data_IF_309165393948
#
_entry.id   IF_309165393948
#
_cell.length_a   1.000
_cell.length_b   1.000
_cell.length_c   1.000
_cell.angle_alpha   90.00
_cell.angle_beta   90.00
_cell.angle_gamma   90.00
#
_symmetry.space_group_name_H-M   'P 1'
#
loop_
_entity.id
_entity.type
_entity.pdbx_description
1 polymer ?
#
# COMPACT_ATOMS: atom_id res chain seq x y z
N UNK A 1 4.64 -16.61 24.33
CA UNK A 1 4.79 -16.61 22.84
C UNK A 1 2.84 -17.05 22.46
N UNK A 2 2.69 -18.75 22.90
CA UNK A 2 1.44 -18.58 22.10
C UNK A 2 0.45 -17.71 22.66
N UNK A 3 -0.30 -17.66 23.49
CA UNK A 3 -1.16 -16.68 24.63
C UNK A 3 -0.79 -15.28 23.53
N UNK A 4 0.21 -14.69 23.87
CA UNK A 4 -0.35 -13.53 23.15
C UNK A 4 -0.31 -13.25 21.36
N UNK A 5 0.28 -14.21 20.77
CA UNK A 5 -0.16 -14.20 19.28
C UNK A 5 -1.82 -14.79 19.18
N UNK A 6 -2.33 -15.91 20.47
CA UNK A 6 -3.92 -16.29 20.34
C UNK A 6 -4.30 -14.87 20.17
N UNK A 7 -3.74 -14.18 21.36
CA UNK A 7 -4.78 -12.35 21.52
C UNK A 7 -4.68 -11.93 20.03
N UNK A 8 -3.68 -11.31 19.48
CA UNK A 8 -3.86 -10.91 18.03
C UNK A 8 -4.31 -11.22 17.19
N UNK A 9 -4.23 -12.57 17.24
CA UNK A 9 -5.29 -13.54 15.82
C UNK A 9 -6.46 -13.40 16.17
N UNK A 10 -6.97 -13.38 17.43
CA UNK A 10 -8.14 -13.24 17.70
C UNK A 10 -8.86 -11.20 17.67
N UNK A 11 -7.81 -10.69 17.72
CA UNK A 11 -8.24 -9.46 17.20
C UNK A 11 -8.12 -9.34 15.94
N UNK A 12 -7.30 -9.69 15.08
CA UNK A 12 -7.40 -9.43 13.73
C UNK A 12 -8.57 -10.24 13.06
N UNK A 13 -9.44 -11.31 13.77
CA UNK A 13 -10.35 -12.07 13.37
C UNK A 13 -11.55 -10.93 13.31
N UNK A 14 -11.85 -10.49 14.60
CA UNK A 14 -12.68 -9.30 15.06
C UNK A 14 -12.94 -8.46 14.05
N UNK A 15 -11.24 -8.05 13.60
CA UNK A 15 -11.20 -6.98 12.65
C UNK A 15 -11.65 -7.60 11.49
N UNK A 16 -11.37 -8.46 10.97
CA UNK A 16 -11.40 -9.06 9.58
C UNK A 16 -13.39 -8.75 9.39
N UNK A 17 -13.95 -9.04 10.24
CA UNK A 17 -15.45 -8.95 10.11
C UNK A 17 -15.89 -7.38 9.19
N UNK A 18 -15.25 -6.77 9.41
CA UNK A 18 -15.56 -5.26 9.18
C UNK A 18 -15.16 -4.89 7.77
N UNK A 19 -14.12 -6.10 7.46
CA UNK A 19 -13.46 -5.83 6.02
C UNK A 19 -14.32 -5.84 4.85
N UNK A 20 -14.17 -4.34 3.66
CA UNK A 20 -15.17 -5.00 2.73
C UNK A 20 -15.53 -6.60 1.62
N UNK A 21 -16.80 -6.47 1.73
CA UNK A 21 -17.26 -7.73 0.97
C UNK A 21 -17.17 -7.73 -0.96
N UNK A 22 -17.07 -8.54 -1.53
CA UNK A 22 -17.50 -8.76 -3.22
C UNK A 22 -18.74 -8.09 -3.46
N UNK A 23 -19.34 -8.39 -2.48
CA UNK A 23 -20.67 -8.35 -2.81
C UNK A 23 -21.11 -6.79 -2.18
N UNK A 24 -20.55 -6.36 -1.50
CA UNK A 24 -20.84 -5.11 -1.15
C UNK A 24 -20.03 -4.15 -2.57
N UNK A 25 -18.58 -4.82 -2.84
CA UNK A 25 -18.34 -3.70 -4.19
C UNK A 25 -19.20 -3.86 -4.99
N UNK A 26 -19.73 -4.69 -5.47
CA UNK A 26 -20.60 -5.20 -6.81
C UNK A 26 -21.82 -4.27 -6.50
N UNK A 27 -22.39 -4.05 -5.50
CA UNK A 27 -23.44 -3.15 -5.23
C UNK A 27 -22.73 -1.51 -5.53
N UNK A 28 -21.75 -1.62 -5.34
CA UNK A 28 -20.92 0.27 -5.09
C UNK A 28 -20.72 0.04 -6.62
N UNK A 29 -19.98 -0.40 -7.49
CA UNK A 29 -20.25 -0.74 -8.88
C UNK A 29 -21.26 -0.60 -9.59
N UNK A 30 -22.36 -0.79 -8.98
CA UNK A 30 -23.63 -0.31 -10.16
C UNK A 30 -24.59 0.89 -9.03
N UNK A 31 -23.46 1.59 -8.30
CA UNK A 31 -24.51 2.74 -8.18
C UNK A 31 -23.98 3.99 -9.48
N UNK A 32 -25.15 5.04 -9.50
CA UNK A 32 -25.10 6.10 -10.87
C UNK A 32 -24.26 7.01 -10.15
N UNK A 33 -24.80 7.25 -9.12
CA UNK A 33 -24.02 8.56 -8.42
C UNK A 33 -23.19 7.70 -6.81
N UNK A 34 -21.77 8.65 -6.93
CA UNK A 34 -20.50 8.78 -5.45
C UNK A 34 -21.62 8.32 -4.63
N UNK A 35 -22.62 9.61 -3.74
CA UNK A 35 -23.53 9.92 -3.23
C UNK A 35 -24.22 8.48 -2.74
N UNK A 36 -24.77 7.55 -3.67
CA UNK A 36 -25.69 6.15 -3.53
C UNK A 36 -24.40 5.44 -3.29
N UNK A 37 -23.00 5.37 -4.21
CA UNK A 37 -21.97 4.87 -3.78
C UNK A 37 -22.11 4.91 -1.74
N UNK A 38 -22.03 5.91 -1.71
CA UNK A 38 -21.88 6.32 -0.64
C UNK A 38 -22.74 6.06 0.57
N UNK A 39 -24.48 6.07 0.02
CA UNK A 39 -25.04 5.37 0.86
C UNK A 39 -25.41 3.44 1.39
N UNK A 40 -24.72 2.72 0.34
CA UNK A 40 -24.78 1.52 0.22
C UNK A 40 -23.55 1.62 1.33
N UNK A 41 -22.67 2.38 1.36
CA UNK A 41 -21.91 2.27 2.38
C UNK A 41 -22.23 2.44 4.08
N UNK A 42 -23.04 3.60 4.16
CA UNK A 42 -23.47 3.69 5.29
C UNK A 42 -24.63 2.90 5.99
N UNK A 43 -25.30 2.19 4.91
CA UNK A 43 -26.29 1.19 5.29
C UNK A 43 -25.38 0.35 5.86
N UNK A 44 -24.60 -0.12 5.17
CA UNK A 44 -23.35 -1.48 5.93
C UNK A 44 -22.37 -1.29 6.68
N UNK A 45 -22.62 0.32 7.30
CA UNK A 45 -21.87 0.67 8.82
C UNK A 45 -20.57 0.86 8.40
N UNK A 46 -20.11 1.36 7.15
CA UNK A 46 -18.97 1.49 6.86
C UNK A 46 -18.58 3.24 7.47
N UNK A 47 -19.82 4.05 7.15
CA UNK A 47 -19.73 5.29 7.44
C UNK A 47 -20.95 6.00 8.13
N UNK A 48 -20.92 6.86 8.99
CA UNK A 48 -21.57 7.46 9.82
C UNK A 48 -22.61 8.39 8.79
N UNK A 49 -21.89 9.57 8.10
CA UNK A 49 -22.75 10.28 7.45
C UNK A 49 -22.17 10.61 6.11
N UNK A 50 -23.02 11.02 5.10
CA UNK A 50 -23.20 10.80 3.34
C UNK A 50 -21.77 12.12 3.78
N UNK A 51 -20.65 12.55 3.41
CA UNK A 51 -19.81 13.63 3.27
C UNK A 51 -20.68 14.49 2.35
N UNK A 52 -20.10 16.15 2.65
CA UNK A 52 -20.77 16.91 1.38
C UNK A 52 -20.48 17.07 0.20
N UNK A 53 -18.85 16.73 0.28
CA UNK A 53 -17.77 16.56 -0.73
C UNK A 53 -17.33 15.29 -1.19
N UNK A 54 -16.23 14.86 -2.06
CA UNK A 54 -15.90 13.22 -2.16
C UNK A 54 -14.70 13.48 -1.86
N UNK A 55 -13.78 14.48 -1.84
CA UNK A 55 -12.50 14.65 -1.04
C UNK A 55 -12.44 14.81 0.27
N UNK A 56 -13.80 14.87 0.88
CA UNK A 56 -14.46 14.88 2.57
C UNK A 56 -14.58 13.37 3.01
N UNK A 57 -15.11 12.56 1.88
CA UNK A 57 -15.50 11.06 1.78
C UNK A 57 -14.33 10.66 2.03
N UNK A 58 -13.48 10.73 0.92
CA UNK A 58 -12.05 9.88 0.96
C UNK A 58 -10.84 10.26 2.26
N UNK A 59 -10.89 11.73 3.08
CA UNK A 59 -10.50 12.00 4.25
C UNK A 59 -11.26 10.95 5.13
N UNK A 60 -12.50 10.76 5.65
CA UNK A 60 -13.33 10.13 6.17
C UNK A 60 -13.29 8.53 6.16
N UNK A 61 -12.62 8.18 4.77
CA UNK A 61 -12.53 6.63 4.83
C UNK A 61 -10.69 6.28 5.33
N UNK A 62 -9.78 7.43 5.11
CA UNK A 62 -9.00 7.36 5.28
C UNK A 62 -8.43 7.44 6.84
N UNK A 63 -9.24 7.69 7.60
CA UNK A 63 -9.44 8.35 8.54
C UNK A 63 -9.90 6.77 9.52
N UNK A 64 -10.63 6.31 8.86
CA UNK A 64 -11.39 4.98 9.59
C UNK A 64 -10.43 3.76 9.12
N UNK A 65 -9.51 3.83 8.29
CA UNK A 65 -8.47 2.80 8.14
C UNK A 65 -7.41 2.68 9.10
N UNK A 66 -6.95 4.00 9.40
CA UNK A 66 -6.12 4.75 10.30
C UNK A 66 -6.45 4.21 11.68
N UNK A 67 -7.55 4.61 11.70
CA UNK A 67 -7.82 4.18 13.41
C UNK A 67 -8.30 2.53 13.77
N UNK A 68 -8.90 1.88 12.10
CA UNK A 68 -8.81 0.61 12.50
C UNK A 68 -7.30 0.20 13.14
N UNK A 69 -5.84 0.50 11.64
CA UNK A 69 -4.63 0.30 12.60
C UNK A 69 -4.41 0.36 13.59
N UNK A 70 -4.88 1.71 14.47
CA UNK A 70 -4.25 2.57 15.40
C UNK A 70 -4.97 1.71 16.54
N UNK A 71 -6.33 1.65 16.25
CA UNK A 71 -6.93 0.19 17.32
C UNK A 71 -6.37 -1.41 17.47
N UNK A 72 -6.15 -1.84 16.56
CA UNK A 72 -5.26 -2.68 16.33
C UNK A 72 -4.25 -2.89 16.91
N UNK A 73 -3.08 -2.14 16.83
CA UNK A 73 -2.12 -2.06 17.40
C UNK A 73 -2.16 -1.06 18.71
N UNK A 74 -3.30 -0.58 19.26
CA UNK A 74 -3.06 -0.39 20.90
C UNK A 74 -3.46 -2.10 21.24
N UNK A 75 -3.75 -2.98 20.66
CA UNK A 75 -4.27 -4.82 21.66
C UNK A 75 -3.03 -5.36 21.22
N UNK A 76 -2.36 -4.85 19.96
CA UNK A 76 -0.81 -6.49 19.66
C UNK A 76 0.11 -5.47 20.48
N UNK A 77 0.61 -3.93 21.10
CA UNK A 77 1.91 -3.75 20.91
C UNK A 77 2.56 -4.17 21.95
N UNK A 78 2.44 -5.37 22.61
CA UNK A 78 3.31 -6.45 23.17
C UNK A 78 4.28 -7.37 22.18
N UNK A 79 3.58 -7.54 21.03
CA UNK A 79 4.37 -8.46 19.96
C UNK A 79 4.69 -7.17 19.17
N UNK A 80 6.49 -7.09 19.37
CA UNK A 80 6.78 -5.55 18.96
C UNK A 80 6.71 -6.40 17.13
N UNK A 81 6.41 -7.54 16.73
CA UNK A 81 6.91 -7.60 15.04
C UNK A 81 5.99 -7.57 14.91
N UNK A 82 4.22 -7.68 15.43
CA UNK A 82 2.69 -7.07 15.46
C UNK A 82 2.78 -5.48 15.03
N UNK A 83 3.40 -4.86 16.25
CA UNK A 83 3.28 -3.57 16.02
C UNK A 83 4.48 -3.11 14.99
N UNK A 84 5.56 -3.60 14.80
CA UNK A 84 6.03 -3.33 13.37
C UNK A 84 5.65 -3.41 11.94
N UNK A 85 4.78 -4.45 12.37
CA UNK A 85 3.68 -4.06 10.85
C UNK A 85 3.20 -2.97 10.68
N UNK A 86 1.90 -3.11 11.74
CA UNK A 86 1.48 -2.02 11.66
C UNK A 86 1.74 -0.60 11.72
N UNK A 87 2.81 -0.38 12.09
CA UNK A 87 3.55 0.84 12.19
C UNK A 87 4.00 0.90 10.53
N UNK A 88 4.37 -0.05 9.72
CA UNK A 88 4.98 0.01 8.01
C UNK A 88 3.36 0.47 7.55
N UNK A 89 2.15 -0.28 8.18
CA UNK A 89 0.84 0.59 7.37
C UNK A 89 0.21 1.69 7.33
N UNK A 90 0.89 2.20 8.73
CA UNK A 90 0.57 4.13 8.99
C UNK A 90 1.70 4.43 8.32
N UNK A 91 2.76 4.11 8.51
CA UNK A 91 3.47 4.78 7.53
C UNK A 91 3.67 4.87 5.83
N UNK A 92 2.85 3.78 5.48
CA UNK A 92 2.02 3.93 3.91
C UNK A 92 1.03 4.59 3.92
N UNK A 93 -0.09 4.76 4.82
CA UNK A 93 -1.02 5.75 4.57
C UNK A 93 -0.02 8.14 5.18
N UNK A 94 1.16 7.43 5.85
CA UNK A 94 1.58 9.14 5.93
C UNK A 94 2.34 9.55 4.67
N UNK A 95 2.29 8.90 3.41
CA UNK A 95 3.21 9.07 2.35
C UNK A 95 2.43 9.53 1.66
N UNK A 96 1.35 9.73 1.69
CA UNK A 96 0.11 10.88 0.60
C UNK A 96 0.45 12.00 1.47
N UNK A 97 0.69 12.53 2.64
CA UNK A 97 0.86 13.98 3.44
C UNK A 97 2.12 13.97 3.53
N UNK A 98 3.45 13.22 3.39
CA UNK A 98 4.72 13.74 2.84
C UNK A 98 4.86 13.71 1.82
N UNK A 99 4.76 13.28 0.72
CA UNK A 99 4.91 13.62 -0.62
C UNK A 99 4.76 15.01 -0.70
N UNK A 100 3.39 15.72 -0.63
CA UNK A 100 3.12 16.73 -0.62
C UNK A 100 4.42 17.91 0.57
N UNK A 101 4.16 17.53 1.14
CA UNK A 101 5.61 18.08 1.97
C UNK A 101 6.61 18.53 1.52
N UNK A 102 7.31 16.88 1.37
CA UNK A 102 8.44 17.08 0.62
C UNK A 102 8.76 17.99 -0.85
N UNK A 103 7.62 17.87 -1.41
CA UNK A 103 7.78 18.49 -2.77
C UNK A 103 7.38 20.42 -2.54
N UNK A 104 6.83 20.70 -1.72
CA UNK A 104 6.76 21.68 -0.97
C UNK A 104 7.99 22.51 -0.48
N UNK A 105 9.00 21.95 0.46
CA UNK A 105 10.04 22.13 1.01
C UNK A 105 11.29 22.14 -0.54
N UNK A 106 11.32 20.92 -1.43
CA UNK A 106 12.50 21.32 -2.61
C UNK A 106 11.62 22.39 -3.81
N UNK A 107 10.94 22.53 -3.85
CA UNK A 107 10.15 23.48 -5.32
C UNK A 107 9.63 25.03 -4.43
N UNK A 108 9.75 25.48 -2.74
CA UNK A 108 9.29 26.15 -2.29
C UNK A 108 8.28 26.80 -2.74
N UNK A 109 7.15 25.81 -2.94
CA UNK A 109 5.67 26.09 -2.43
C UNK A 109 5.34 26.36 -1.69
N UNK A 110 4.26 26.82 -1.28
CA UNK A 110 3.66 26.55 0.24
C UNK A 110 2.43 26.09 0.21
N UNK A 111 1.98 24.60 1.14
CA UNK A 111 0.90 23.60 0.85
C UNK A 111 0.17 23.95 2.43
N UNK A 112 -1.03 24.47 2.09
CA UNK A 112 -1.95 24.39 3.08
C UNK A 112 -2.74 23.24 3.03
N UNK A 113 -2.26 22.35 3.72
CA UNK A 113 -3.09 20.89 3.83
C UNK A 113 -3.35 20.29 5.41
N UNK A 114 -4.29 19.59 5.76
CA UNK A 114 -4.77 19.20 7.10
C UNK A 114 -4.03 17.84 6.89
N UNK A 115 -2.92 17.75 7.34
CA UNK A 115 -1.76 16.96 7.71
C UNK A 115 -2.55 16.21 8.96
N UNK A 116 -2.66 14.88 8.66
CA UNK A 116 -3.67 13.61 10.23
C UNK A 116 -2.52 12.68 10.75
N UNK A 117 -1.06 12.31 9.80
CA UNK A 117 -0.11 11.39 10.81
C UNK A 117 0.90 12.30 11.17
N UNK A 118 1.48 13.19 9.82
CA UNK A 118 2.32 13.91 9.74
C UNK A 118 2.36 15.82 10.48
N UNK A 119 1.10 15.60 11.55
CA UNK A 119 1.20 17.13 11.57
C UNK A 119 1.90 17.74 12.89
N UNK A 120 2.63 17.24 13.52
CA UNK A 120 3.71 17.67 14.29
C UNK A 120 5.26 18.01 13.08
N UNK A 121 5.36 17.15 12.42
CA UNK A 121 6.32 17.40 11.64
C UNK A 121 5.90 18.89 10.61
N UNK A 122 4.57 18.57 9.87
CA UNK A 122 3.96 19.89 9.69
C UNK A 122 4.36 21.29 10.57
N UNK A 123 3.84 21.21 11.13
CA UNK A 123 3.65 22.22 12.28
C UNK A 123 5.16 22.69 12.77
N UNK A 124 6.44 21.88 12.82
CA UNK A 124 7.84 22.50 13.10
C UNK A 124 8.17 23.42 11.91
N UNK A 125 6.87 23.67 10.53
CA UNK A 125 7.36 24.38 9.41
C UNK A 125 8.96 23.93 8.49
N UNK A 126 9.44 22.61 8.26
CA UNK A 126 10.44 22.39 7.85
C UNK A 126 10.71 23.53 6.29
N UNK A 127 12.11 23.69 6.53
CA UNK A 127 12.40 24.64 5.41
C UNK A 127 13.37 23.96 3.92
N UNK A 128 13.72 22.56 4.74
CA UNK A 128 14.58 22.08 3.82
C UNK A 128 14.18 20.34 4.07
N UNK A 129 14.77 19.18 3.14
CA UNK A 129 15.02 18.15 3.70
C UNK A 129 15.69 17.32 4.63
N UNK A 130 16.91 17.97 5.14
CA UNK A 130 17.73 18.21 6.78
C UNK A 130 16.52 18.31 7.80
N UNK A 131 15.55 19.39 7.47
CA UNK A 131 14.52 19.73 8.88
C UNK A 131 13.70 18.67 8.31
N UNK A 132 12.98 18.19 7.63
CA UNK A 132 12.03 17.13 7.42
C UNK A 132 12.53 15.92 8.30
N UNK A 133 13.68 15.61 8.24
CA UNK A 133 14.72 14.35 8.53
C UNK A 133 15.09 14.83 10.25
N UNK A 134 15.08 15.98 10.33
CA UNK A 134 15.50 15.83 11.98
C UNK A 134 14.31 16.02 12.84
N UNK A 135 13.25 16.23 12.60
CA UNK A 135 12.14 16.46 13.11
C UNK A 135 11.23 15.37 12.93
N UNK A 136 11.26 14.30 11.78
CA UNK A 136 10.31 13.39 11.93
C UNK A 136 11.26 12.06 12.91
N UNK A 137 10.08 11.73 13.05
CA UNK A 137 10.23 10.45 14.22
C UNK A 137 9.78 9.28 14.19
N UNK A 138 10.45 7.68 14.83
CA UNK A 138 10.34 6.25 14.20
C UNK A 138 10.32 5.90 12.70
N UNK A 139 9.50 5.13 12.12
CA UNK A 139 9.47 4.81 10.99
C UNK A 139 9.66 5.48 9.80
N UNK A 140 9.22 7.00 9.89
CA UNK A 140 9.12 8.12 9.22
C UNK A 140 10.40 9.03 9.11
N UNK A 141 11.49 8.96 10.18
CA UNK A 141 12.56 8.70 9.64
C UNK A 141 13.41 8.19 9.46
N UNK A 142 13.42 6.82 9.90
CA UNK A 142 13.89 5.61 8.76
C UNK A 142 14.01 5.24 7.38
N UNK A 143 12.45 5.59 7.05
CA UNK A 143 12.20 5.51 5.53
C UNK A 143 12.97 7.18 4.99
N UNK A 144 12.72 8.05 5.38
CA UNK A 144 13.68 9.52 4.82
C UNK A 144 14.96 8.98 5.09
N UNK A 145 15.48 8.47 5.89
CA UNK A 145 17.15 8.37 5.86
C UNK A 145 17.46 7.31 4.73
N UNK A 146 17.15 5.99 4.75
CA UNK A 146 16.69 5.16 3.60
C UNK A 146 16.98 5.83 2.09
N UNK A 147 15.35 6.16 2.15
CA UNK A 147 15.75 7.39 0.79
C UNK A 147 16.62 8.57 0.47
N UNK A 148 17.03 9.21 1.36
CA UNK A 148 17.95 10.07 1.37
C UNK A 148 19.56 9.72 1.15
N UNK A 149 19.92 8.55 1.52
CA UNK A 149 20.65 7.75 1.67
C UNK A 149 21.30 7.27 0.04
N UNK A 150 19.80 6.78 -0.45
CA UNK A 150 20.05 6.17 -1.98
C UNK A 150 19.69 7.15 -3.28
N UNK A 151 18.92 8.37 -2.68
CA UNK A 151 19.01 9.14 -3.78
C UNK A 151 19.98 9.61 -4.27
N UNK A 152 20.46 10.01 -5.61
CA UNK A 152 21.42 10.44 -6.15
C UNK A 152 21.13 11.69 -7.06
N UNK A 153 19.79 12.12 -7.65
CA UNK A 153 19.62 13.57 -7.91
C UNK A 153 18.81 14.34 -6.44
N UNK A 154 18.28 13.51 -5.90
CA UNK A 154 17.37 14.24 -4.63
C UNK A 154 15.92 15.32 -4.87
N UNK A 155 15.41 14.47 -6.51
CA UNK A 155 14.65 14.92 -6.63
C UNK A 155 13.15 14.60 -6.06
N UNK A 156 12.00 15.51 -5.73
CA UNK A 156 10.78 15.10 -5.34
C UNK A 156 10.60 13.50 -5.56
N UNK A 157 10.30 13.29 -6.69
CA UNK A 157 10.17 11.95 -7.70
C UNK A 157 10.76 10.91 -7.22
N UNK A 158 12.23 11.16 -7.39
CA UNK A 158 13.36 9.78 -6.43
C UNK A 158 13.15 9.81 -4.99
N UNK A 159 12.54 10.94 -4.59
CA UNK A 159 12.64 10.60 -2.82
C UNK A 159 11.63 9.94 -2.35
N UNK A 160 10.67 10.23 -3.07
CA UNK A 160 8.74 10.06 -3.24
C UNK A 160 9.37 8.15 -3.83
N UNK A 161 9.48 7.93 -4.48
CA UNK A 161 9.65 6.23 -5.03
C UNK A 161 10.48 5.79 -4.06
N UNK A 162 11.54 6.32 -3.33
CA UNK A 162 12.00 5.24 -2.54
C UNK A 162 11.79 5.26 -1.00
N UNK A 163 10.43 6.35 -1.03
CA UNK A 163 10.04 6.53 0.48
C UNK A 163 8.83 4.89 0.27
N UNK A 164 8.40 4.59 -0.66
CA UNK A 164 7.05 3.95 -1.40
C UNK A 164 8.23 2.75 -1.36
N UNK A 165 9.53 2.46 -2.09
CA UNK A 165 9.79 1.11 -1.92
C UNK A 165 10.61 0.86 -0.91
N UNK A 166 10.91 1.96 0.76
CA UNK A 166 10.92 1.44 1.75
C UNK A 166 10.08 0.60 2.47
N UNK A 167 8.34 1.04 2.17
CA UNK A 167 7.85 0.15 2.83
C UNK A 167 7.45 -1.14 2.59
N UNK A 168 7.72 -1.69 1.20
CA UNK A 168 8.04 -2.64 0.48
C UNK A 168 9.38 -3.68 1.14
N UNK A 169 10.77 -2.87 1.18
CA UNK A 169 11.44 -3.18 1.46
C UNK A 169 11.75 -3.89 2.88
N UNK A 170 11.24 -2.86 4.12
CA UNK A 170 11.36 -3.10 5.44
C UNK A 170 10.30 -4.17 5.41
N UNK A 171 9.03 -4.23 4.64
CA UNK A 171 7.96 -5.31 5.09
C UNK A 171 8.83 -7.07 4.99
N UNK A 172 9.42 -7.16 3.55
CA UNK A 172 10.19 -8.50 3.47
C UNK A 172 11.43 -8.87 4.66
N UNK A 173 11.92 -7.95 5.22
CA UNK A 173 12.62 -7.93 5.89
C UNK A 173 12.34 -8.26 7.31
N UNK A 174 11.13 -7.93 7.60
CA UNK A 174 9.93 -8.54 8.89
C UNK A 174 9.60 -9.79 8.60
N UNK A 175 8.86 -10.25 7.46
CA UNK A 175 8.64 -11.44 7.11
C UNK A 175 9.85 -12.62 6.73
N UNK A 176 10.62 -11.95 6.39
CA UNK A 176 12.05 -13.07 6.67
C UNK A 176 12.54 -13.84 7.69
N UNK A 177 12.07 -12.99 8.91
CA UNK A 177 12.22 -13.73 9.94
C UNK A 177 11.02 -14.25 10.55
N UNK A 178 10.06 -15.05 10.27
CA UNK A 178 8.76 -15.51 10.46
C UNK A 178 9.69 -16.73 10.14
N UNK A 179 9.04 -18.29 11.11
CA UNK A 179 9.44 -19.14 10.76
C UNK A 179 8.21 -20.35 10.27
N UNK A 180 8.83 -21.72 9.59
CA UNK A 180 7.15 -22.23 9.36
C UNK A 180 6.41 -21.80 8.08
N UNK A 181 4.74 -22.34 8.36
CA UNK A 181 3.96 -21.67 7.40
C UNK A 181 3.85 -20.48 7.50
N UNK A 182 3.69 -19.93 8.67
CA UNK A 182 3.95 -18.54 8.66
C UNK A 182 4.32 -17.51 7.59
N UNK A 183 6.06 -18.13 7.59
CA UNK A 183 6.62 -17.20 6.33
C UNK A 183 6.18 -17.80 5.15
N UNK A 184 6.03 -18.77 4.45
CA UNK A 184 5.14 -19.07 3.24
C UNK A 184 3.83 -18.44 3.55
N UNK A 185 2.76 -18.06 4.25
CA UNK A 185 1.47 -17.77 4.11
C UNK A 185 1.98 -16.05 4.17
N UNK A 186 2.97 -15.40 5.19
CA UNK A 186 3.29 -13.99 4.78
C UNK A 186 3.69 -13.28 3.51
N UNK A 187 4.72 -14.51 2.73
CA UNK A 187 5.39 -13.93 1.53
C UNK A 187 4.33 -14.26 0.62
N UNK A 188 3.47 -14.90 0.54
CA UNK A 188 2.22 -15.34 -0.61
C UNK A 188 1.88 -14.24 -0.31
N UNK A 189 1.57 -12.97 0.39
CA UNK A 189 0.99 -11.61 0.35
C UNK A 189 1.37 -10.88 0.21
N UNK A 190 3.11 -10.76 0.20
CA UNK A 190 3.76 -9.80 -0.68
C UNK A 190 4.44 -9.74 -1.19
N UNK A 191 4.57 -11.19 -1.82
CA UNK A 191 5.50 -11.76 -3.03
C UNK A 191 5.65 -11.10 -4.52
N UNK A 192 4.62 -10.73 -5.34
CA UNK A 192 4.24 -9.69 -6.26
C UNK A 192 4.07 -8.47 -6.16
N UNK A 193 4.33 -7.68 -4.95
CA UNK A 193 4.53 -6.25 -4.30
C UNK A 193 6.17 -6.37 -4.61
N UNK A 194 6.83 -7.11 -4.22
CA UNK A 194 8.42 -7.21 -4.17
C UNK A 194 8.92 -7.33 -5.57
N UNK A 195 8.01 -7.60 -6.29
CA UNK A 195 8.27 -8.31 -7.94
C UNK A 195 7.86 -6.92 -8.24
N UNK A 196 6.77 -6.47 -8.12
CA UNK A 196 6.28 -5.14 -8.61
C UNK A 196 7.75 -3.83 -8.17
N UNK A 197 7.82 -3.83 -6.82
CA UNK A 197 8.24 -2.10 -6.66
C UNK A 197 10.10 -2.25 -7.02
N UNK A 198 10.25 -3.81 -7.42
CA UNK A 198 11.92 -3.83 -7.56
C UNK A 198 11.74 -3.89 -9.10
N UNK A 199 10.95 -4.07 -9.49
CA UNK A 199 10.61 -3.88 -10.73
C UNK A 199 10.62 -2.60 -11.58
N UNK A 200 9.75 -1.65 -10.33
CA UNK A 200 9.73 -0.13 -10.98
C UNK A 200 11.14 0.66 -10.42
N UNK A 201 11.60 0.29 -9.40
CA UNK A 201 13.20 0.97 -9.13
C UNK A 201 13.88 0.36 -10.11
N UNK A 202 14.12 -0.51 -10.38
CA UNK A 202 14.88 -1.05 -12.05
C UNK A 202 15.05 0.04 -13.70
N UNK A 203 13.59 0.15 -13.34
CA UNK A 203 12.84 0.80 -14.33
C UNK A 203 13.10 1.67 -14.15
N UNK A 204 12.63 2.99 -13.11
CA UNK A 204 12.81 4.48 -13.16
C UNK A 204 13.49 4.72 -12.65
N UNK A 205 14.60 4.38 -11.41
CA UNK A 205 15.60 4.97 -10.77
C UNK A 205 16.65 3.86 -11.68
N UNK A 206 17.02 3.24 -11.87
CA UNK A 206 18.44 2.01 -12.57
C UNK A 206 18.51 1.82 -11.39
N UNK A 207 17.99 1.27 -10.59
CA UNK A 207 18.75 0.39 -8.78
C UNK A 207 17.73 -0.97 -8.70
N UNK A 208 18.50 -2.24 -9.00
CA UNK A 208 18.67 -3.40 -8.55
C UNK A 208 19.06 -3.56 -6.87
N UNK A 209 17.83 -3.86 -6.50
CA UNK A 209 17.66 -4.19 -4.84
C UNK A 209 17.34 -5.64 -4.60
N UNK A 210 18.11 -6.30 -3.62
CA UNK A 210 17.92 -7.64 -3.83
C UNK A 210 16.73 -8.06 -3.00
N UNK A 211 15.59 -7.68 -3.38
CA UNK A 211 14.00 -7.90 -2.79
C UNK A 211 13.81 -8.20 -4.10
N UNK A 212 13.08 -9.93 -4.14
CA UNK A 212 12.38 -10.26 -5.60
C UNK A 212 11.72 -11.40 -4.71
N UNK A 213 10.74 -11.70 -5.36
CA UNK A 213 10.32 -12.97 -5.04
C UNK A 213 10.15 -14.08 -6.60
N UNK A 214 9.74 -13.73 -7.47
CA UNK A 214 9.66 -14.41 -8.79
C UNK A 214 10.40 -13.95 -9.87
N UNK A 215 10.31 -12.44 -10.20
CA UNK A 215 11.23 -12.11 -11.09
C UNK A 215 12.81 -12.36 -10.75
N UNK A 216 13.72 -13.15 -11.49
CA UNK A 216 15.16 -13.19 -11.37
C UNK A 216 15.95 -12.19 -11.18
N UNK A 217 16.79 -11.58 -10.66
CA UNK A 217 17.99 -10.43 -10.28
C UNK A 217 18.23 -10.06 -12.09
N UNK A 218 18.58 -11.22 -12.64
CA UNK A 218 18.82 -10.94 -13.97
C UNK A 218 18.07 -9.90 -15.27
N UNK A 219 16.89 -10.22 -14.81
CA UNK A 219 16.05 -9.82 -15.55
C UNK A 219 15.49 -8.29 -15.23
N UNK A 220 16.06 -7.95 -13.80
CA UNK A 220 15.86 -6.63 -12.81
C UNK A 220 17.37 -5.51 -13.37
N UNK A 221 18.12 -6.54 -13.50
CA UNK A 221 19.45 -5.87 -14.12
C UNK A 221 18.97 -5.42 -15.94
N UNK A 222 18.56 -6.09 -16.59
CA UNK A 222 18.13 -5.91 -17.94
C UNK A 222 17.03 -4.85 -18.17
N UNK A 223 15.96 -5.01 -17.04
CA UNK A 223 15.24 -3.68 -16.65
C UNK A 223 16.07 -2.62 -16.16
N UNK A 224 16.98 -2.29 -15.87
CA UNK A 224 17.72 -1.15 -14.83
C UNK A 224 18.48 -0.86 -16.23
N UNK A 225 19.21 -1.37 -17.25
CA UNK A 225 20.17 -1.50 -18.09
C UNK A 225 19.50 -0.84 -19.56
N UNK A 226 18.26 -1.11 -19.46
CA UNK A 226 16.87 -1.39 -20.86
C UNK A 226 16.88 0.71 -21.17
N UNK A 227 17.31 1.10 -22.73
CA UNK A 227 17.04 2.36 -23.13
C UNK A 227 15.98 2.90 -23.71
N UNK A 228 15.28 2.26 -23.91
CA UNK A 228 13.53 2.77 -24.45
C UNK A 228 13.00 1.46 -23.95
N UNK A 229 11.80 1.71 -24.31
CA UNK A 229 10.09 1.08 -23.83
C UNK A 229 10.10 -0.16 -24.47
N UNK A 230 10.24 -0.20 -25.34
CA UNK A 230 10.06 -1.45 -26.18
C UNK A 230 10.89 -2.55 -25.70
N UNK A 231 12.73 -2.25 -25.16
CA UNK A 231 13.56 -3.34 -24.48
C UNK A 231 12.44 -3.22 -23.30
N UNK A 232 12.25 -2.77 -22.34
CA UNK A 232 11.22 -2.90 -20.93
C UNK A 232 10.47 -3.64 -21.16
N UNK A 233 9.40 -3.97 -22.51
CA UNK A 233 8.11 -4.59 -22.66
C UNK A 233 8.64 -5.76 -22.87
N UNK A 234 10.05 -6.22 -23.91
CA UNK A 234 10.24 -7.33 -23.97
C UNK A 234 11.02 -7.78 -22.73
N UNK A 235 11.50 -7.39 -21.88
CA UNK A 235 11.87 -8.27 -20.49
C UNK A 235 10.91 -8.49 -19.69
N UNK A 236 9.68 -7.49 -19.26
CA UNK A 236 8.80 -7.59 -19.11
C UNK A 236 7.48 -9.01 -19.31
N UNK A 237 7.89 -9.03 -20.79
CA UNK A 237 6.95 -10.46 -21.41
C UNK A 237 8.55 -11.93 -20.78
N UNK A 238 9.23 -12.05 -20.63
CA UNK A 238 9.94 -12.82 -20.19
C UNK A 238 9.70 -12.88 -18.86
N UNK A 239 8.85 -12.39 -17.72
CA UNK A 239 8.94 -12.64 -16.33
C UNK A 239 7.79 -13.68 -15.82
N UNK A 240 7.51 -14.41 -15.20
CA UNK A 240 6.49 -14.81 -15.02
C UNK A 240 4.76 -14.76 -15.23
N UNK A 241 5.24 -13.32 -14.56
CA UNK A 241 3.83 -12.40 -14.82
C UNK A 241 3.06 -12.37 -16.43
N UNK A 242 3.69 -12.58 -17.14
CA UNK A 242 3.64 -12.01 -19.03
C UNK A 242 2.24 -12.05 -19.23
N UNK A 243 1.70 -13.18 -18.80
CA UNK A 243 -0.18 -13.57 -19.16
C UNK A 243 -0.80 -12.73 -18.43
N UNK A 244 -0.36 -12.33 -17.46
CA UNK A 244 -1.20 -11.35 -16.57
C UNK A 244 -1.23 -9.30 -17.04
N UNK A 245 -0.27 -9.41 -17.82
CA UNK A 245 0.64 -7.72 -18.31
C UNK A 245 -0.34 -7.70 -19.37
N UNK A 246 -0.94 -6.04 -19.32
CA UNK A 246 -1.47 -5.46 -21.04
C UNK A 246 0.03 -4.84 -21.06
N UNK A 247 0.99 -5.26 -22.24
CA UNK A 247 1.93 -5.15 -23.27
C UNK A 247 1.90 -4.49 -24.05
N UNK A 248 0.54 -3.44 -24.09
CA UNK A 248 0.69 -2.38 -24.84
C UNK A 248 1.71 -1.10 -24.89
N UNK A 249 1.96 -0.50 -23.74
CA UNK A 249 3.12 0.31 -23.66
C UNK A 249 3.83 0.01 -22.04
N UNK A 250 4.67 0.85 -21.28
CA UNK A 250 5.22 0.21 -20.05
C UNK A 250 4.57 0.89 -18.82
N UNK A 251 3.64 1.64 -19.11
CA UNK A 251 2.85 2.17 -17.95
C UNK A 251 1.49 1.25 -17.76
N UNK A 252 0.84 0.70 -18.51
CA UNK A 252 0.44 -0.48 -19.05
C UNK A 252 0.72 -1.48 -17.99
N UNK A 253 1.50 -2.01 -18.61
CA UNK A 253 2.22 -3.33 -17.93
C UNK A 253 2.26 -2.90 -16.13
N UNK A 254 3.39 -1.81 -16.34
CA UNK A 254 3.18 -1.96 -14.21
C UNK A 254 2.22 -1.65 -13.89
N UNK A 255 0.94 -0.96 -14.13
CA UNK A 255 -0.28 -0.52 -13.68
C UNK A 255 -1.29 -2.24 -13.51
N UNK A 256 -0.68 -3.11 -14.50
CA UNK A 256 -1.51 -4.14 -14.96
C UNK A 256 -0.48 -5.36 -13.73
N UNK A 257 1.10 -5.40 -13.87
CA UNK A 257 1.72 -5.68 -12.36
C UNK A 257 1.26 -4.94 -11.17
N UNK A 258 0.98 -3.86 -10.73
CA UNK A 258 0.53 -3.82 -9.63
C UNK A 258 -0.96 -4.22 -9.06
N UNK A 259 -1.46 -4.28 -10.42
CA UNK A 259 -3.08 -4.58 -10.04
C UNK A 259 -3.17 -6.10 -9.54
N UNK A 260 -2.22 -6.77 -10.40
CA UNK A 260 -2.13 -8.03 -10.08
C UNK A 260 -1.38 -8.56 -8.67
N UNK A 261 -0.51 -7.75 -7.74
CA UNK A 261 -0.36 -7.94 -7.08
C UNK A 261 -1.08 -7.23 -5.60
N UNK A 262 -1.80 -6.68 -6.15
CA UNK A 262 -3.31 -6.13 -4.93
C UNK A 262 -4.27 -7.47 -5.19
N UNK A 263 -4.51 -8.21 -6.61
CA UNK A 263 -5.11 -9.18 -6.31
C UNK A 263 -4.91 -10.51 -5.63
N UNK A 264 -3.65 -10.76 -5.78
CA UNK A 264 -2.92 -11.85 -5.35
C UNK A 264 -3.15 -11.32 -3.55
N UNK A 265 -2.04 -10.31 -3.31
CA UNK A 265 -2.23 -10.19 -1.68
C UNK A 265 -3.55 -10.04 -1.28
N UNK A 266 -4.53 -9.41 -1.49
CA UNK A 266 -6.37 -9.61 -1.57
C UNK A 266 -6.43 -11.07 -0.95
N UNK A 267 -6.48 -11.81 -2.06
CA UNK A 267 -6.49 -13.11 -1.94
C UNK A 267 -5.64 -14.37 -0.62
N UNK A 268 -4.27 -14.07 -0.74
CA UNK A 268 -3.23 -14.72 0.36
C UNK A 268 -3.96 -13.94 1.48
N UNK A 269 -4.15 -12.29 1.97
CA UNK A 269 -4.74 -12.06 3.08
C UNK A 269 -6.01 -13.07 3.40
N UNK A 270 -6.79 -13.28 2.83
CA UNK A 270 -8.15 -13.95 3.19
C UNK A 270 -7.75 -15.66 3.25
N UNK A 271 -6.70 -16.15 2.93
CA UNK A 271 -6.39 -17.33 3.12
C UNK A 271 -5.33 -17.35 4.51
N UNK A 272 -4.66 -16.25 4.60
CA UNK A 272 -3.94 -16.34 6.06
C UNK A 272 -4.98 -16.56 7.25
N UNK A 273 -6.01 -16.38 7.23
CA UNK A 273 -7.00 -16.51 8.41
C UNK A 273 -7.34 -17.90 8.61
N UNK A 274 -7.70 -18.47 7.31
CA UNK A 274 -7.99 -19.93 6.93
C UNK A 274 -6.77 -21.08 7.79
N UNK A 275 -5.46 -20.39 8.03
CA UNK A 275 -4.45 -21.14 8.88
C UNK A 275 -4.65 -21.57 10.06
N UNK A 276 -3.26 -21.67 10.54
CA UNK A 276 -3.10 -21.76 12.00
C UNK A 276 -3.68 -20.63 13.22
N UNK A 277 -4.20 -20.97 14.26
CA UNK A 277 -4.94 -19.95 14.69
C UNK A 277 -3.94 -18.89 15.78
N UNK A 278 -2.42 -19.21 15.22
CA UNK A 278 -1.80 -18.27 16.02
C UNK A 278 -0.56 -17.71 15.90
N UNK A 279 -1.09 -16.76 14.52
CA UNK A 279 0.04 -16.20 13.12
C UNK A 279 0.41 -14.83 13.80
N UNK A 280 1.46 -14.36 13.26
CA UNK A 280 1.74 -12.56 13.06
C UNK A 280 1.06 -12.78 11.82
N UNK A 281 1.20 -13.45 10.77
CA UNK A 281 0.65 -13.11 9.27
C UNK A 281 -0.50 -12.75 9.67
N UNK A 282 -1.53 -12.96 10.14
CA UNK A 282 -3.01 -12.74 10.37
C UNK A 282 -2.65 -11.14 10.73
N UNK A 283 -1.71 -10.43 11.37
CA UNK A 283 -1.63 -8.78 11.62
C UNK A 283 -1.31 -8.57 10.01
N UNK A 284 -0.45 -8.83 9.00
CA UNK A 284 0.05 -8.41 7.81
C UNK A 284 -0.83 -8.71 7.03
N UNK A 285 -2.28 -9.64 7.32
CA UNK A 285 -3.47 -9.77 6.08
C UNK A 285 -4.60 -8.83 6.68
N UNK A 286 -4.64 -8.72 7.69
CA UNK A 286 -5.58 -7.55 8.17
C UNK A 286 -5.15 -6.07 7.71
N UNK A 287 -3.81 -5.79 7.93
CA UNK A 287 -3.25 -4.37 8.00
C UNK A 287 -3.48 -4.56 6.30
N UNK A 288 -3.39 -5.26 5.50
CA UNK A 288 -3.03 -4.78 3.82
C UNK A 288 -4.85 -4.90 3.86
N UNK A 289 -5.87 -5.62 4.07
CA UNK A 289 -7.25 -5.61 3.55
C UNK A 289 -7.95 -4.36 3.99
N UNK A 290 -7.37 -3.45 5.33
CA UNK A 290 -7.55 -2.21 5.48
C UNK A 290 -7.10 -1.43 4.49
N UNK A 291 -5.90 -1.49 4.29
CA UNK A 291 -5.57 -1.09 3.19
C UNK A 291 -6.47 -1.23 1.77
N UNK A 292 -6.08 -2.20 1.46
CA UNK A 292 -6.88 -2.29 -0.04
C UNK A 292 -8.61 -2.02 -0.35
N UNK A 293 -9.19 -2.59 0.97
CA UNK A 293 -10.61 -1.60 1.35
C UNK A 293 -10.61 -0.30 0.83
N UNK A 294 -9.84 0.58 1.93
CA UNK A 294 -9.56 1.97 1.55
C UNK A 294 -9.00 2.24 0.41
N UNK A 295 -8.44 2.14 -0.68
CA UNK A 295 -7.75 2.45 -1.69
C UNK A 295 -8.91 1.80 -2.73
N UNK A 296 -9.93 0.48 -2.67
CA UNK A 296 -10.77 0.12 -3.22
C UNK A 296 -12.19 0.95 -3.47
N UNK A 297 -12.54 1.62 -2.43
CA UNK A 297 -13.80 2.43 -2.04
C UNK A 297 -13.19 3.55 -2.71
N UNK A 298 -12.06 4.25 -2.25
CA UNK A 298 -11.72 5.32 -2.86
C UNK A 298 -11.61 5.64 -4.42
N UNK A 299 -11.15 4.53 -5.38
CA UNK A 299 -11.08 4.51 -6.64
C UNK A 299 -12.45 3.92 -7.12
N UNK A 300 -13.31 3.55 -6.41
CA UNK A 300 -14.62 3.52 -6.81
C UNK A 300 -15.07 4.73 -7.03
N UNK A 301 -15.19 5.33 -5.96
CA UNK A 301 -16.38 6.68 -5.62
C UNK A 301 -16.05 7.61 -6.49
N UNK A 302 -14.53 7.97 -6.88
CA UNK A 302 -13.95 8.90 -7.68
C UNK A 302 -14.11 8.27 -9.39
N UNK A 303 -14.25 6.94 -9.45
CA UNK A 303 -14.31 6.07 -10.79
C UNK A 303 -15.77 6.39 -11.44
N UNK A 304 -16.62 6.65 -10.37
CA UNK A 304 -17.99 7.18 -10.52
C UNK A 304 -18.18 8.84 -10.76
N UNK A 305 -17.88 9.11 -9.78
CA UNK A 305 -17.77 10.69 -10.21
C UNK A 305 -17.21 11.02 -10.81
N UNK A 306 -16.17 10.34 -11.97
CA UNK A 306 -15.91 11.09 -13.53
C UNK A 306 -16.12 9.83 -14.32
N UNK A 307 -17.22 9.45 -14.06
CA UNK A 307 -17.67 8.44 -15.19
C UNK A 307 -16.89 7.63 -16.02
N UNK A 308 -16.03 6.83 -15.17
CA UNK A 308 -14.84 5.74 -15.87
C UNK A 308 -15.05 4.16 -15.14
N UNK A 309 -16.49 4.40 -14.40
CA UNK A 309 -16.12 2.64 -13.87
C UNK A 309 -15.65 1.15 -13.97
N UNK A 310 -15.91 1.47 -15.68
CA UNK A 310 -15.18 -0.07 -16.63
C UNK A 310 -14.02 0.23 -16.43
N UNK A 311 -13.38 1.13 -16.35
CA UNK A 311 -11.73 1.04 -16.31
C UNK A 311 -11.34 0.88 -14.75
N UNK A 312 -12.20 1.56 -14.11
CA UNK A 312 -11.93 1.44 -12.32
C UNK A 312 -12.13 -0.55 -12.55
N UNK A 313 -12.99 -1.12 -12.55
CA UNK A 313 -13.05 -2.34 -12.84
C UNK A 313 -12.10 -3.51 -12.63
N UNK A 314 -11.09 -2.65 -13.66
CA UNK A 314 -9.76 -3.53 -14.00
C UNK A 314 -8.47 -3.09 -13.50
N UNK A 315 -8.69 -2.21 -12.17
CA UNK A 315 -7.86 -1.60 -11.33
C UNK A 315 -7.99 -2.13 -10.42
N UNK A 316 -9.74 -2.28 -9.41
CA UNK A 316 -9.73 -3.46 -8.12
C UNK A 316 -9.35 -4.35 -7.48
N UNK A 317 -9.03 -4.59 -6.25
CA UNK A 317 -7.89 -5.74 -6.03
C UNK A 317 -8.60 -7.04 -6.03
N UNK A 318 -10.25 -6.78 -6.25
CA UNK A 318 -11.22 -7.71 -6.59
C UNK A 318 -10.80 -8.76 -7.84
N UNK A 319 -11.26 -9.76 -7.36
CA UNK A 319 -11.00 -10.91 -9.03
C UNK A 319 -12.72 -10.60 -9.28
N UNK A 320 -13.27 -9.76 -10.45
CA UNK A 320 -14.71 -9.20 -10.34
C UNK A 320 -14.80 -9.99 -11.64
N UNK A 321 -16.18 -10.61 -11.43
CA UNK A 321 -16.29 -11.47 -12.38
C UNK A 321 -17.32 -10.67 -13.53
#
# INVERSE_FOLDING_TARGET
MSSTLAYSTAIARLYKSFVITRGTINELLTSTDWRDAIGVLKDRGYIQDIPLTIEDAEKKFKQRAINFLLKIRGYVSNVKTNADIIDLYLYLFSLSELEPLITSVLTGTKISDNFLLIKELADSNPQNLDDILNFSKGITNEGLKFAMARASKKTPSEINSLLEFYFIYKLSKIVSEFRGDWKSKAQDIICTYEDYYASMMAYKLHLVENISCKIDEGLLKDLASANNDKEILDILARTSYAKNLTLTNVYDAFATLYRLARVNSRKYSIEAFMGSPFTPSTILAISELIKLDYEDITMILNGIKLGIIEKIKKMLSFDLI
#
